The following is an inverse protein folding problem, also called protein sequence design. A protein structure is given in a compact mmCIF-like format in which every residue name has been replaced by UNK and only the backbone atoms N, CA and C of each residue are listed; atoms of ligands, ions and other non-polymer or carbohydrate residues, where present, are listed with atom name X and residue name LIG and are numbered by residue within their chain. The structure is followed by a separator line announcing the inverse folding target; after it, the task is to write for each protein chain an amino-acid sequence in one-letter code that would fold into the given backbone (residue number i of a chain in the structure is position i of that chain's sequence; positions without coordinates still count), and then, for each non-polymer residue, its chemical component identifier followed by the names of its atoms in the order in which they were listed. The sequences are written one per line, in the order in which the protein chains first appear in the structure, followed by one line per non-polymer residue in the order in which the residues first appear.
data_IF_372703364692
#
_entry.id   IF_372703364692
#
_cell.length_a   1.000
_cell.length_b   1.000
_cell.length_c   1.000
_cell.angle_alpha   90.00
_cell.angle_beta   90.00
_cell.angle_gamma   90.00
#
_symmetry.space_group_name_H-M   'P 1'
#
loop_
_entity.id
_entity.type
_entity.pdbx_description
1 polymer ?
#
# COMPACT_ATOMS: atom_id res chain seq x y z
N UNK A 1 83.08 -44.85 -40.08
CA UNK A 1 82.47 -43.80 -39.03
C UNK A 1 81.09 -43.07 -39.65
N UNK A 2 80.10 -42.73 -39.06
CA UNK A 2 78.57 -42.23 -38.91
C UNK A 2 77.72 -42.88 -39.57
N UNK A 3 76.92 -42.98 -38.24
CA UNK A 3 75.45 -43.67 -38.47
C UNK A 3 74.53 -43.33 -36.96
N UNK A 4 74.38 -41.23 -36.91
CA UNK A 4 73.63 -41.28 -35.76
C UNK A 4 73.46 -39.55 -35.39
N UNK A 5 72.28 -39.15 -36.86
CA UNK A 5 72.01 -38.06 -36.01
C UNK A 5 70.44 -37.90 -36.84
N UNK A 6 69.49 -38.07 -36.79
CA UNK A 6 68.40 -37.91 -37.47
C UNK A 6 66.97 -37.44 -36.69
N UNK A 7 67.06 -38.06 -35.42
CA UNK A 7 66.10 -38.22 -34.47
C UNK A 7 65.72 -37.29 -33.10
N UNK A 8 66.01 -35.48 -33.63
CA UNK A 8 65.62 -34.90 -32.32
C UNK A 8 65.19 -33.69 -33.15
N UNK A 9 64.33 -33.12 -33.92
CA UNK A 9 63.38 -32.09 -34.54
C UNK A 9 61.84 -31.86 -34.35
N UNK A 10 61.30 -32.69 -34.09
CA UNK A 10 59.82 -32.77 -33.97
C UNK A 10 58.53 -32.50 -32.86
N UNK A 11 59.18 -32.64 -31.72
CA UNK A 11 58.37 -32.50 -30.63
C UNK A 11 58.55 -31.11 -29.78
N UNK A 12 58.26 -29.83 -30.13
CA UNK A 12 58.09 -28.31 -29.79
C UNK A 12 57.11 -28.17 -29.63
N UNK A 13 56.35 -28.25 -30.62
CA UNK A 13 55.51 -27.26 -31.80
C UNK A 13 53.90 -27.15 -30.92
N UNK A 14 53.56 -28.25 -29.98
CA UNK A 14 51.93 -27.60 -29.13
C UNK A 14 52.04 -27.13 -28.32
N UNK A 15 52.38 -26.50 -27.64
CA UNK A 15 52.22 -26.20 -26.46
C UNK A 15 51.56 -24.38 -26.96
N UNK A 16 50.80 -24.60 -27.40
CA UNK A 16 50.23 -22.82 -27.59
C UNK A 16 48.86 -22.89 -26.99
N UNK A 17 47.85 -24.05 -27.37
CA UNK A 17 46.71 -23.02 -26.79
C UNK A 17 45.89 -23.58 -25.62
N UNK A 18 47.02 -24.42 -24.58
CA UNK A 18 46.01 -24.08 -23.16
C UNK A 18 45.99 -23.46 -22.07
N UNK A 19 46.65 -22.14 -22.57
CA UNK A 19 46.38 -21.11 -21.77
C UNK A 19 45.94 -19.99 -22.35
N UNK A 20 45.07 -19.74 -23.78
CA UNK A 20 44.26 -18.84 -24.05
C UNK A 20 42.48 -19.47 -23.39
N UNK A 21 42.20 -20.71 -22.91
CA UNK A 21 40.78 -20.65 -22.54
C UNK A 21 40.64 -20.36 -21.27
N UNK A 22 41.82 -20.68 -20.35
CA UNK A 22 41.54 -20.08 -19.11
C UNK A 22 41.38 -18.59 -18.64
N UNK A 23 41.91 -17.91 -19.41
CA UNK A 23 41.88 -16.43 -19.33
C UNK A 23 40.81 -15.73 -19.73
N UNK A 24 40.18 -16.37 -21.04
CA UNK A 24 38.77 -16.14 -21.78
C UNK A 24 37.83 -16.32 -20.85
N UNK A 25 37.94 -17.55 -19.65
CA UNK A 25 36.88 -17.97 -18.94
C UNK A 25 37.10 -17.17 -17.66
N UNK A 26 38.16 -16.78 -16.99
CA UNK A 26 37.85 -15.74 -16.35
C UNK A 26 37.39 -14.39 -16.47
N UNK A 27 37.91 -14.06 -17.26
CA UNK A 27 37.26 -12.74 -18.22
C UNK A 27 36.21 -12.46 -18.24
N UNK A 28 35.41 -13.65 -18.88
CA UNK A 28 33.63 -13.75 -19.00
C UNK A 28 33.28 -13.74 -17.43
N UNK A 29 33.54 -14.16 -16.48
CA UNK A 29 33.55 -14.59 -15.37
C UNK A 29 33.53 -13.05 -14.54
N UNK A 30 34.81 -12.39 -14.86
CA UNK A 30 34.93 -10.85 -14.26
C UNK A 30 33.65 -10.03 -15.08
N UNK A 31 33.81 -10.36 -16.47
CA UNK A 31 32.41 -8.93 -17.40
C UNK A 31 31.10 -9.89 -16.41
N UNK A 32 30.94 -11.05 -15.88
CA UNK A 32 29.72 -11.15 -15.43
C UNK A 32 29.30 -10.66 -14.20
N UNK A 33 30.44 -10.67 -13.51
CA UNK A 33 30.28 -10.06 -12.06
C UNK A 33 30.42 -8.70 -12.21
N UNK A 34 31.08 -8.14 -12.83
CA UNK A 34 31.20 -6.26 -12.95
C UNK A 34 29.48 -6.20 -13.59
N UNK A 35 28.60 -6.95 -14.92
CA UNK A 35 27.49 -6.77 -15.27
C UNK A 35 26.34 -7.47 -14.37
N UNK A 36 26.79 -7.98 -13.01
CA UNK A 36 25.65 -7.97 -11.85
C UNK A 36 25.90 -7.00 -10.92
N UNK A 37 26.91 -6.55 -10.46
CA UNK A 37 27.08 -5.57 -9.97
C UNK A 37 26.62 -3.96 -10.16
N UNK A 38 27.07 -3.40 -11.74
CA UNK A 38 26.22 -2.37 -12.73
C UNK A 38 24.85 -2.86 -12.34
N UNK A 39 23.98 -3.85 -12.28
CA UNK A 39 22.79 -3.69 -12.46
C UNK A 39 22.17 -3.66 -10.70
N UNK A 40 23.26 -4.29 -10.22
CA UNK A 40 22.62 -4.23 -8.89
C UNK A 40 22.29 -2.61 -8.39
N UNK A 41 23.84 -2.27 -8.67
CA UNK A 41 24.27 -0.56 -8.28
C UNK A 41 22.57 0.13 -9.20
N UNK A 42 22.21 0.37 -9.90
CA UNK A 42 20.99 0.64 -11.08
C UNK A 42 19.43 -0.01 -10.01
N UNK A 43 19.54 -0.79 -9.47
CA UNK A 43 18.72 -1.29 -8.79
C UNK A 43 18.49 -0.68 -8.24
N UNK A 44 19.54 -0.63 -6.70
CA UNK A 44 19.56 -0.26 -5.46
C UNK A 44 19.08 1.81 -6.04
N UNK A 45 20.12 2.32 -6.61
CA UNK A 45 19.60 3.74 -7.17
C UNK A 45 18.10 3.94 -8.07
N UNK A 46 17.45 2.82 -8.45
CA UNK A 46 16.13 3.06 -9.04
C UNK A 46 15.03 2.99 -7.79
N UNK A 47 15.45 2.46 -6.56
CA UNK A 47 14.63 1.86 -5.63
C UNK A 47 14.77 3.46 -4.57
N UNK A 48 16.23 3.99 -4.33
CA UNK A 48 16.39 4.93 -3.40
C UNK A 48 15.48 6.38 -4.41
N UNK A 49 15.45 6.60 -5.40
CA UNK A 49 14.87 7.15 -6.50
C UNK A 49 13.17 7.10 -5.97
N UNK A 50 12.70 5.89 -6.16
CA UNK A 50 11.51 5.45 -5.79
C UNK A 50 10.85 6.57 -4.12
N UNK A 51 11.42 5.70 -3.33
CA UNK A 51 11.70 6.36 -2.16
C UNK A 51 11.37 7.39 -1.55
N UNK A 52 12.75 8.30 -2.35
CA UNK A 52 12.42 9.70 -2.33
C UNK A 52 11.45 10.36 -3.06
N UNK A 53 10.99 9.77 -3.81
CA UNK A 53 9.35 10.31 -4.79
C UNK A 53 8.19 10.05 -3.59
N UNK A 54 7.91 9.42 -2.93
CA UNK A 54 7.10 9.05 -2.34
C UNK A 54 6.67 10.32 -1.25
N UNK A 55 5.25 10.42 -1.56
CA UNK A 55 5.19 11.55 -0.73
C UNK A 55 5.28 11.32 1.16
N UNK A 56 5.43 11.75 1.64
CA UNK A 56 5.40 11.42 3.13
C UNK A 56 4.66 10.87 3.88
N UNK A 57 2.84 11.73 3.53
CA UNK A 57 2.02 11.06 4.24
C UNK A 57 2.09 9.81 3.71
N UNK A 58 2.07 9.26 3.06
CA UNK A 58 2.18 7.74 1.99
C UNK A 58 2.55 6.87 3.35
N UNK A 59 4.11 7.28 3.74
CA UNK A 59 4.52 6.29 5.13
C UNK A 59 4.29 6.83 6.23
N UNK A 60 3.76 7.99 6.41
CA UNK A 60 2.90 8.40 8.07
C UNK A 60 1.58 9.30 7.29
N UNK A 61 0.67 8.45 6.88
CA UNK A 61 -0.70 9.01 6.97
C UNK A 61 -1.05 9.62 8.06
N UNK A 62 -1.51 11.02 7.90
CA UNK A 62 -2.41 11.65 9.21
C UNK A 62 -3.08 10.84 9.74
N UNK A 63 -2.87 10.59 11.36
CA UNK A 63 -3.56 10.01 11.97
C UNK A 63 -4.85 10.57 12.24
N UNK A 64 -5.98 10.01 12.28
CA UNK A 64 -7.12 10.41 12.34
C UNK A 64 -7.59 11.19 13.23
N UNK A 65 -6.82 12.53 12.97
CA UNK A 65 -7.15 13.84 13.57
C UNK A 65 -8.45 14.02 13.85
N UNK A 66 -8.78 15.06 15.40
CA UNK A 66 -10.11 15.97 15.19
C UNK A 66 -10.77 16.51 14.31
N UNK A 67 -10.70 16.58 13.35
CA UNK A 67 -10.99 16.76 11.80
C UNK A 67 -11.68 15.58 10.76
N UNK A 68 -10.85 14.31 11.12
CA UNK A 68 -11.89 13.70 10.18
C UNK A 68 -11.19 12.11 9.78
N UNK A 69 -11.53 11.17 8.84
CA UNK A 69 -10.49 9.92 8.56
C UNK A 69 -9.89 10.17 7.40
N UNK A 70 -8.52 9.43 7.20
CA UNK A 70 -7.93 9.20 6.44
C UNK A 70 -7.86 8.48 5.19
N UNK A 71 -7.81 8.28 3.94
CA UNK A 71 -7.48 7.01 3.01
C UNK A 71 -6.21 7.35 2.19
N UNK A 72 -5.26 6.48 2.14
CA UNK A 72 -4.20 6.64 1.04
C UNK A 72 -4.43 5.68 0.04
N UNK A 73 -4.46 6.18 -1.02
CA UNK A 73 -4.23 5.58 -2.24
C UNK A 73 -3.08 5.43 -3.31
N UNK A 74 -2.40 4.22 -3.48
CA UNK A 74 -1.37 4.15 -4.27
C UNK A 74 -1.52 3.11 -5.18
N UNK A 75 -0.96 3.28 -6.70
CA UNK A 75 -1.62 3.03 -7.70
C UNK A 75 -0.54 3.30 -8.72
N UNK A 76 0.23 2.22 -9.43
CA UNK A 76 1.07 2.42 -10.62
C UNK A 76 0.27 1.62 -11.90
N UNK A 77 0.82 2.00 -13.44
CA UNK A 77 -0.17 1.59 -14.30
C UNK A 77 1.36 2.15 -15.72
N UNK A 78 1.39 1.35 -16.57
CA UNK A 78 1.78 2.58 -18.10
C UNK A 78 0.76 3.05 -18.50
N UNK A 79 -0.48 3.43 -17.74
CA UNK A 79 -1.24 3.77 -18.60
C UNK A 79 -2.02 5.10 -17.45
N UNK A 80 -1.12 6.33 -17.72
CA UNK A 80 -1.69 7.48 -16.29
C UNK A 80 -2.82 7.24 -16.13
N UNK A 81 -4.11 7.58 -16.43
CA UNK A 81 -5.37 7.29 -16.49
C UNK A 81 -5.85 6.14 -15.20
N UNK A 82 -5.56 5.09 -15.50
CA UNK A 82 -5.32 3.75 -14.66
C UNK A 82 -4.66 3.85 -13.59
N UNK A 83 -3.55 4.56 -13.47
CA UNK A 83 -3.10 4.67 -12.05
C UNK A 83 -3.55 6.05 -11.35
N UNK A 84 -4.08 6.83 -12.26
CA UNK A 84 -4.85 8.06 -10.98
C UNK A 84 -6.10 7.18 -10.79
N UNK A 85 -7.04 6.02 -11.67
CA UNK A 85 -8.01 5.92 -11.02
C UNK A 85 -7.71 5.10 -9.91
N UNK A 86 -7.49 3.89 -10.13
CA UNK A 86 -6.73 2.79 -9.48
C UNK A 86 -6.38 3.15 -7.75
N UNK A 87 -5.09 4.58 -7.72
CA UNK A 87 -5.19 5.37 -6.89
C UNK A 87 -6.43 5.82 -5.90
N UNK A 88 -7.38 6.25 -6.60
CA UNK A 88 -8.29 7.00 -6.25
C UNK A 88 -9.15 5.97 -5.36
N UNK A 89 -9.65 4.89 -5.91
CA UNK A 89 -9.98 3.67 -5.78
C UNK A 89 -9.81 2.94 -4.13
N UNK A 90 -8.65 2.80 -4.31
CA UNK A 90 -7.76 2.55 -3.26
C UNK A 90 -8.15 3.31 -1.87
N UNK A 91 -7.77 4.95 -1.79
CA UNK A 91 -8.01 5.65 -1.11
C UNK A 91 -9.33 5.49 -0.72
N UNK A 92 -10.00 5.48 -1.01
CA UNK A 92 -12.24 5.32 -1.00
C UNK A 92 -12.27 4.23 -0.13
N UNK A 93 -11.70 3.10 -0.55
CA UNK A 93 -11.26 1.48 0.21
C UNK A 93 -10.97 1.93 1.59
N UNK A 94 -9.74 2.40 1.38
CA UNK A 94 -9.42 2.58 2.66
C UNK A 94 -10.41 3.52 4.11
N UNK A 95 -10.58 4.83 3.27
CA UNK A 95 -11.57 5.44 4.07
C UNK A 95 -12.79 4.48 4.48
N UNK A 96 -13.80 3.76 3.50
CA UNK A 96 -14.64 3.13 4.13
C UNK A 96 -14.49 1.46 5.14
N UNK A 97 -12.96 1.12 4.57
CA UNK A 97 -12.48 0.30 5.88
C UNK A 97 -12.00 1.03 7.32
N UNK A 98 -11.64 2.35 7.29
CA UNK A 98 -11.37 2.84 8.73
C UNK A 98 -12.98 3.15 9.25
N UNK A 99 -13.81 3.58 8.43
CA UNK A 99 -15.12 3.80 8.79
C UNK A 99 -16.02 2.65 9.44
N UNK A 100 -15.49 1.63 8.66
CA UNK A 100 -16.46 0.43 9.33
C UNK A 100 -15.73 -0.11 10.38
N UNK A 101 -14.37 -0.28 10.54
CA UNK A 101 -13.57 -0.61 12.06
C UNK A 101 -13.93 0.51 12.92
N UNK A 102 -14.58 1.24 12.99
CA UNK A 102 -15.41 2.64 13.79
C UNK A 102 -16.58 1.81 14.60
N UNK A 103 -17.69 1.55 12.95
CA UNK A 103 -18.46 1.01 13.72
C UNK A 103 -18.63 -0.60 13.38
N UNK A 104 -18.15 -1.80 13.59
CA UNK A 104 -17.91 -3.20 13.75
C UNK A 104 -16.88 -2.85 15.43
N UNK A 105 -15.83 -2.09 16.00
CA UNK A 105 -15.58 -2.06 16.86
C UNK A 105 -16.76 -1.76 18.10
N UNK A 106 -17.81 -0.20 17.36
CA UNK A 106 -18.83 -0.58 18.20
C UNK A 106 -19.94 -1.72 18.10
N UNK A 107 -19.56 -2.25 17.71
CA UNK A 107 -20.58 -3.85 17.86
C UNK A 107 -19.63 -4.66 19.16
N UNK A 108 -18.36 -5.02 19.03
CA UNK A 108 -17.67 -6.02 19.97
C UNK A 108 -17.64 -5.72 21.66
N UNK A 109 -17.87 -3.97 21.54
CA UNK A 109 -18.01 -3.61 22.73
C UNK A 109 -19.26 -3.82 23.60
N UNK A 110 -20.58 -4.65 22.99
CA UNK A 110 -21.61 -4.80 23.00
C UNK A 110 -21.69 -6.55 23.20
N UNK A 111 -21.07 -7.04 22.45
CA UNK A 111 -20.74 -8.80 22.73
C UNK A 111 -20.78 -9.21 24.38
N UNK A 112 -20.12 -8.15 25.14
CA UNK A 112 -19.87 -8.71 26.08
C UNK A 112 -21.46 -8.08 26.96
N UNK A 113 -22.25 -8.61 27.06
CA UNK A 113 -23.68 -9.11 27.67
C UNK A 113 -24.60 -9.37 27.01
N UNK A 114 -25.23 -11.08 26.81
CA UNK A 114 -26.46 -11.57 27.39
C UNK A 114 -26.26 -12.59 27.14
N UNK A 115 -26.86 -13.52 27.89
CA UNK A 115 -26.49 -15.32 27.74
C UNK A 115 -27.18 -15.81 26.61
N UNK A 116 -28.64 -15.26 25.81
CA UNK A 116 -29.04 -15.89 24.76
C UNK A 116 -28.51 -15.77 23.40
N UNK A 117 -27.45 -15.36 23.34
CA UNK A 117 -27.05 -15.41 22.37
C UNK A 117 -27.34 -14.67 20.18
N UNK A 118 -28.40 -14.19 20.50
CA UNK A 118 -28.80 -13.48 19.26
C UNK A 118 -29.00 -12.43 18.92
N UNK A 119 -27.85 -12.09 18.67
CA UNK A 119 -26.84 -10.36 18.13
C UNK A 119 -26.30 -9.96 17.07
N UNK A 120 -26.17 -11.25 16.40
CA UNK A 120 -25.21 -11.36 15.52
C UNK A 120 -25.83 -10.79 14.23
N UNK A 121 -26.91 -11.43 13.83
CA UNK A 121 -27.85 -11.11 12.46
C UNK A 121 -28.30 -9.42 11.97
N UNK A 122 -28.60 -8.78 13.00
CA UNK A 122 -28.89 -7.28 13.05
C UNK A 122 -27.94 -6.15 12.73
N UNK A 123 -26.77 -6.57 13.15
CA UNK A 123 -25.59 -5.78 13.55
C UNK A 123 -25.11 -5.81 12.18
N UNK A 124 -24.96 -6.80 11.51
CA UNK A 124 -24.17 -7.37 10.22
C UNK A 124 -25.11 -6.38 9.24
N UNK A 125 -26.39 -6.16 9.11
CA UNK A 125 -27.09 -5.66 7.83
C UNK A 125 -26.87 -3.97 8.53
N UNK A 126 -26.77 -3.45 9.50
CA UNK A 126 -26.38 -1.97 9.80
C UNK A 126 -25.03 -1.84 9.03
N UNK A 127 -24.22 -2.75 9.29
CA UNK A 127 -22.51 -2.66 9.15
C UNK A 127 -22.93 -2.28 7.71
N UNK A 128 -23.71 -3.57 6.65
CA UNK A 128 -23.96 -3.82 4.99
C UNK A 128 -24.46 -2.08 4.92
N UNK A 129 -25.38 -1.91 5.19
CA UNK A 129 -26.43 -0.68 4.91
C UNK A 129 -25.46 0.62 5.14
N UNK A 130 -24.63 1.29 6.06
CA UNK A 130 -23.84 2.29 6.14
C UNK A 130 -22.79 1.91 5.18
N UNK A 131 -21.93 0.88 4.95
CA UNK A 131 -20.68 0.60 4.22
C UNK A 131 -21.17 0.98 2.36
N UNK A 132 -22.18 0.55 2.32
CA UNK A 132 -22.96 1.28 0.70
C UNK A 132 -23.23 2.32 0.45
N UNK A 133 -23.62 3.37 1.76
CA UNK A 133 -24.10 4.56 1.94
C UNK A 133 -23.05 5.19 1.96
N UNK A 134 -21.43 5.20 2.83
CA UNK A 134 -20.53 5.55 2.87
C UNK A 134 -19.92 6.56 1.45
N UNK A 135 -19.74 5.14 0.74
CA UNK A 135 -18.99 5.79 -0.38
C UNK A 135 -19.50 7.10 -1.35
N UNK A 136 -20.44 7.38 -1.15
CA UNK A 136 -21.05 7.68 -2.56
C UNK A 136 -20.75 9.49 -2.77
N UNK A 137 -20.94 10.07 -0.86
CA UNK A 137 -20.85 11.30 -0.55
C UNK A 137 -20.13 12.17 0.29
N UNK A 138 -19.08 12.78 0.33
CA UNK A 138 -18.44 14.05 1.32
C UNK A 138 -17.11 13.87 1.30
N UNK A 139 -15.80 13.00 1.17
CA UNK A 139 -14.77 12.72 0.88
C UNK A 139 -14.13 14.32 0.02
N UNK A 140 -12.93 14.84 0.46
CA UNK A 140 -12.35 15.42 0.10
C UNK A 140 -10.99 14.80 -0.79
N UNK A 141 -10.64 15.37 -1.72
CA UNK A 141 -8.79 15.19 -2.11
C UNK A 141 -8.31 16.42 -1.39
N UNK A 142 -7.06 15.86 -0.33
CA UNK A 142 -6.16 16.69 0.50
C UNK A 142 -5.28 16.78 -0.43
N UNK A 143 -4.44 15.83 -0.94
CA UNK A 143 -3.39 15.83 -2.25
C UNK A 143 -3.46 14.69 -3.17
N UNK A 144 -2.78 15.02 -4.11
CA UNK A 144 -2.69 14.22 -5.03
C UNK A 144 -1.47 14.46 -5.71
N UNK A 145 -0.56 13.33 -5.83
CA UNK A 145 0.74 13.42 -6.10
C UNK A 145 1.11 12.17 -7.48
N UNK A 146 1.79 12.83 -9.03
CA UNK A 146 1.84 11.57 -9.68
C UNK A 146 3.13 11.53 -10.56
N UNK A 147 3.73 10.78 -10.38
CA UNK A 147 5.39 10.43 -10.68
C UNK A 147 5.45 9.70 -12.10
N UNK A 148 6.14 10.12 -12.90
CA UNK A 148 6.69 8.75 -13.78
C UNK A 148 7.91 8.21 -13.47
N UNK A 149 8.18 6.88 -13.25
CA UNK A 149 9.62 6.29 -12.81
C UNK A 149 9.75 4.94 -13.62
N UNK A 150 10.60 4.52 -14.38
CA UNK A 150 10.65 3.40 -14.36
C UNK A 150 10.14 2.65 -15.64
N UNK A 151 9.54 3.61 -16.87
CA UNK A 151 8.17 3.75 -17.77
C UNK A 151 6.78 3.39 -17.25
N UNK A 152 6.46 3.50 -15.87
CA UNK A 152 4.89 3.29 -15.70
C UNK A 152 5.32 4.63 -14.90
N UNK A 153 3.68 5.15 -14.83
CA UNK A 153 2.69 6.26 -13.52
C UNK A 153 2.46 5.77 -12.44
N UNK A 154 3.37 6.34 -11.52
CA UNK A 154 2.80 5.91 -9.89
C UNK A 154 1.73 7.01 -9.33
N UNK A 155 0.80 7.50 -8.94
CA UNK A 155 -0.42 8.16 -8.21
C UNK A 155 -0.46 7.55 -6.73
N UNK A 156 -0.92 8.93 -6.35
CA UNK A 156 -0.90 8.77 -4.61
C UNK A 156 -1.84 10.01 -4.54
N UNK A 157 -2.86 8.86 -3.78
CA UNK A 157 -3.66 9.93 -4.15
C UNK A 157 -4.42 9.80 -1.89
N UNK A 158 -4.63 11.05 -1.33
CA UNK A 158 -5.06 11.38 -0.17
C UNK A 158 -6.34 12.08 -0.05
N UNK A 159 -7.07 10.91 0.67
CA UNK A 159 -8.40 11.84 0.68
C UNK A 159 -8.64 12.11 2.02
N UNK A 160 -9.49 12.78 2.23
CA UNK A 160 -9.95 12.91 3.59
C UNK A 160 -11.77 13.00 4.10
N UNK A 161 -12.43 12.13 4.75
CA UNK A 161 -13.79 12.08 5.09
C UNK A 161 -14.14 13.10 6.22
N UNK A 162 -13.97 14.00 6.40
CA UNK A 162 -14.59 14.92 7.91
C UNK A 162 -15.83 14.40 8.41
N UNK A 163 -15.42 14.47 9.92
CA UNK A 163 -16.78 13.95 10.44
C UNK A 163 -17.96 14.62 10.66
N UNK A 164 -18.13 15.72 9.99
CA UNK A 164 -18.98 16.69 10.00
C UNK A 164 -19.90 15.76 8.80
N UNK A 165 -19.27 15.36 7.57
CA UNK A 165 -20.26 14.69 6.67
C UNK A 165 -20.40 13.15 7.15
N UNK A 166 -19.38 12.32 7.40
CA UNK A 166 -20.00 11.21 8.03
C UNK A 166 -21.05 11.02 9.35
N UNK A 167 -21.05 12.25 10.27
CA UNK A 167 -22.11 12.47 10.89
C UNK A 167 -23.57 12.83 10.41
N UNK A 168 -23.40 13.16 8.77
CA UNK A 168 -24.31 13.97 7.92
C UNK A 168 -25.52 12.31 7.67
N UNK A 169 -23.85 11.60 6.86
CA UNK A 169 -24.24 10.27 6.47
C UNK A 169 -25.29 9.37 7.41
N UNK A 170 -24.63 9.46 8.74
CA UNK A 170 -24.99 8.82 9.69
C UNK A 170 -26.76 9.31 10.01
N UNK A 171 -26.62 10.36 9.94
CA UNK A 171 -27.86 10.61 10.21
C UNK A 171 -29.00 10.27 9.26
N UNK A 172 -28.37 10.58 7.73
CA UNK A 172 -29.73 10.15 7.07
C UNK A 172 -30.20 8.71 6.72
N UNK A 173 -28.92 7.90 6.98
CA UNK A 173 -29.05 6.36 7.67
C UNK A 173 -30.17 6.23 8.77
N UNK A 174 -30.09 6.79 9.94
CA UNK A 174 -31.13 6.93 10.90
C UNK A 174 -32.50 7.65 10.83
N UNK A 175 -32.35 8.59 9.58
CA UNK A 175 -33.58 8.75 9.52
C UNK A 175 -34.49 7.77 8.73
N UNK A 176 -33.65 7.59 7.29
CA UNK A 176 -34.22 6.34 6.81
C UNK A 176 -34.19 4.64 7.70
N UNK A 177 -34.34 4.94 9.10
CA UNK A 177 -34.49 3.71 9.80
C UNK A 177 -35.90 3.69 10.89
N UNK A 178 -36.87 3.00 10.52
CA UNK A 178 -37.90 3.15 11.40
C UNK A 178 -37.66 2.01 13.00
N UNK A 179 -36.79 1.40 12.66
CA UNK A 179 -36.50 0.71 13.99
C UNK A 179 -35.93 1.46 15.29
N UNK A 180 -36.37 1.02 16.41
CA UNK A 180 -35.88 1.82 17.52
C UNK A 180 -34.70 0.92 17.98
N UNK A 181 -34.65 -0.16 17.75
CA UNK A 181 -33.42 -0.64 18.22
C UNK A 181 -32.05 -0.62 17.74
N UNK A 182 -32.42 -0.10 15.86
CA UNK A 182 -31.60 0.96 14.94
C UNK A 182 -31.44 1.87 15.54
N UNK A 183 -32.04 2.65 16.07
CA UNK A 183 -32.01 4.01 16.44
C UNK A 183 -30.93 3.99 17.64
N UNK A 184 -31.28 2.86 18.66
CA UNK A 184 -30.41 3.10 20.26
C UNK A 184 -28.75 2.70 19.47
N UNK A 185 -28.76 1.90 18.48
CA UNK A 185 -27.31 1.71 17.69
C UNK A 185 -26.47 3.22 17.38
N UNK A 186 -26.73 3.86 16.63
CA UNK A 186 -27.12 5.24 16.17
C UNK A 186 -26.76 6.54 17.50
N UNK A 187 -27.67 6.53 18.57
CA UNK A 187 -27.27 7.30 19.68
C UNK A 187 -25.94 6.36 20.43
N UNK A 188 -25.39 5.62 20.19
CA UNK A 188 -24.73 4.75 20.79
C UNK A 188 -23.00 5.04 20.36
N UNK A 189 -23.10 4.96 18.76
CA UNK A 189 -22.06 5.21 17.55
C UNK A 189 -21.39 6.61 18.18
N UNK A 190 -22.65 7.89 17.91
CA UNK A 190 -22.64 9.45 17.96
C UNK A 190 -21.85 9.97 19.55
N UNK A 191 -22.04 8.64 20.51
CA UNK A 191 -21.42 9.15 21.84
C UNK A 191 -20.05 8.74 21.35
N UNK A 192 -19.57 7.78 20.95
CA UNK A 192 -18.23 7.49 20.95
C UNK A 192 -17.13 8.17 20.24
N UNK A 193 -18.24 8.61 18.64
CA UNK A 193 -17.72 9.87 18.11
C UNK A 193 -17.22 11.28 18.80
N UNK A 194 -18.04 11.55 19.23
CA UNK A 194 -17.86 12.71 20.01
C UNK A 194 -16.87 12.75 21.28
N UNK A 195 -16.62 11.66 22.33
CA UNK A 195 -15.51 11.28 22.77
C UNK A 195 -14.53 11.07 22.20
N UNK A 196 -14.02 10.28 20.87
CA UNK A 196 -13.20 10.55 20.24
C UNK A 196 -12.90 12.24 19.65
N UNK A 197 -13.19 12.60 19.32
CA UNK A 197 -13.42 14.19 19.26
C UNK A 197 -13.03 15.08 20.23
N UNK A 198 -13.26 14.94 21.36
CA UNK A 198 -12.49 15.74 22.53
C UNK A 198 -11.25 14.92 23.40
N UNK A 199 -11.07 13.89 22.60
CA UNK A 199 -9.81 13.40 22.87
C UNK A 199 -8.68 14.23 22.03
N UNK A 200 -7.61 14.61 22.85
CA UNK A 200 -6.44 15.35 22.00
C UNK A 200 -5.59 14.29 21.45
N UNK A 201 -5.27 14.77 19.84
CA UNK A 201 -4.15 13.62 19.35
C UNK A 201 -2.85 13.01 20.16
N UNK A 202 -3.03 12.03 20.94
CA UNK A 202 -2.01 11.15 21.79
C UNK A 202 -0.41 11.76 20.90
N UNK A 203 0.03 12.88 21.41
CA UNK A 203 1.02 13.37 21.24
C UNK A 203 1.60 11.73 21.13
N UNK A 204 2.59 11.23 20.10
CA UNK A 204 3.89 10.06 20.00
C UNK A 204 4.70 10.90 20.45
N UNK A 205 5.66 10.18 21.64
CA UNK A 205 6.55 10.22 21.99
C UNK A 205 7.69 9.41 21.29
#
# INVERSE_FOLDING_TARGET
MKKTSLLLAISLALTGCAGHSDERLAQREQQQIEQAQRQAKATQQAQTQELAALPEWVLTPPVASDSGFYGVGVAQSKQLNHARKAARLQAEFELAKQTNQVLSGSQRAFEQGDADGNVETQTTFLIDQIVDAVPVVGYEVVDQKMVAMNGQFHSYVLLKLPYSQFNKVLKQLRADSDNARVQRHFDELERRLAARRAQPPAQGE
#
